data_IF_694949741673
#
_entry.id   IF_694949741673
#
_cell.length_a   1.000
_cell.length_b   1.000
_cell.length_c   1.000
_cell.angle_alpha   90.00
_cell.angle_beta   90.00
_cell.angle_gamma   90.00
#
_symmetry.space_group_name_H-M   'P 1'
#
loop_
_entity.id
_entity.type
_entity.pdbx_description
1 polymer ?
#
# COMPACT_ATOMS: atom_id res chain seq x y z
N UNK A 1 6.16 -6.83 4.87
CA UNK A 1 4.96 -7.06 5.60
C UNK A 1 3.74 -7.55 4.41
N UNK A 2 2.98 -8.60 4.49
CA UNK A 2 1.97 -8.99 3.25
C UNK A 2 1.17 -8.16 3.64
N UNK A 3 0.18 -7.44 2.47
CA UNK A 3 -1.24 -7.04 2.67
C UNK A 3 -2.06 -7.74 1.63
N UNK A 4 -3.45 -7.54 1.61
CA UNK A 4 -4.18 -8.11 0.17
C UNK A 4 -5.07 -6.62 0.48
N UNK A 5 -4.82 -6.37 -0.68
CA UNK A 5 -5.67 -4.88 -1.71
C UNK A 5 -6.52 -4.95 -2.68
N UNK A 6 -7.87 -4.44 -2.71
CA UNK A 6 -8.40 -4.57 -4.07
C UNK A 6 -8.36 -3.25 -4.82
N UNK A 7 -8.41 -3.43 -5.68
CA UNK A 7 -8.18 -2.15 -6.43
C UNK A 7 -9.18 -2.54 -7.95
N UNK A 8 -10.28 -1.47 -8.62
CA UNK A 8 -10.89 -1.89 -9.60
C UNK A 8 -11.40 -3.37 -10.36
N UNK A 9 -11.70 -4.05 -9.52
CA UNK A 9 -12.05 -5.73 -9.53
C UNK A 9 -10.79 -6.27 -9.44
N UNK A 10 -9.41 -6.08 -8.71
CA UNK A 10 -8.74 -6.99 -8.83
C UNK A 10 -7.84 -7.17 -7.72
N UNK A 11 -7.99 -8.34 -6.78
CA UNK A 11 -7.15 -8.42 -5.12
C UNK A 11 -6.07 -8.81 -5.56
N UNK A 12 -4.93 -7.67 -5.39
CA UNK A 12 -3.54 -8.06 -5.34
C UNK A 12 -3.09 -8.46 -4.30
N UNK A 13 -2.23 -9.70 -4.16
CA UNK A 13 -1.16 -9.98 -2.86
C UNK A 13 -0.04 -8.73 -2.90
N UNK A 14 0.23 -7.53 -2.17
CA UNK A 14 1.13 -6.99 -1.95
C UNK A 14 2.06 -7.08 -0.86
N UNK A 15 3.83 -7.31 -1.20
CA UNK A 15 4.19 -7.39 0.06
C UNK A 15 5.11 -5.86 0.04
N UNK A 16 4.72 -5.13 1.25
CA UNK A 16 5.72 -4.04 1.36
C UNK A 16 6.85 -4.18 1.62
N UNK A 17 8.17 -3.88 1.21
CA UNK A 17 9.22 -4.34 1.93
C UNK A 17 9.84 -2.55 2.44
N UNK A 18 9.25 -1.52 2.02
CA UNK A 18 10.07 -0.35 3.19
C UNK A 18 8.32 0.77 3.57
N UNK A 19 8.80 0.84 4.68
CA UNK A 19 7.32 1.67 5.00
C UNK A 19 8.10 2.61 6.08
N UNK A 20 8.03 4.12 5.71
CA UNK A 20 8.47 5.40 6.63
C UNK A 20 7.05 6.41 6.83
N UNK A 21 7.09 6.35 8.08
CA UNK A 21 5.78 7.45 8.57
C UNK A 21 5.95 8.18 9.51
N UNK A 22 7.18 8.96 9.25
CA UNK A 22 7.87 9.64 10.10
C UNK A 22 6.82 11.36 10.46
N UNK A 23 5.83 11.61 11.42
CA UNK A 23 4.93 12.97 11.60
C UNK A 23 5.87 13.96 11.51
N UNK A 24 5.01 15.05 11.12
CA UNK A 24 5.97 16.47 10.98
C UNK A 24 6.11 16.90 12.51
N UNK A 25 7.54 17.76 12.82
CA UNK A 25 7.62 17.38 13.80
C UNK A 25 8.53 19.48 13.71
N UNK A 26 7.06 20.37 13.76
CA UNK A 26 7.91 21.87 13.70
C UNK A 26 7.77 22.42 14.35
N UNK A 27 8.22 21.75 15.92
CA UNK A 27 8.87 21.97 17.51
C UNK A 27 10.45 21.78 17.51
N UNK A 28 11.28 20.62 16.24
CA UNK A 28 12.36 19.85 16.52
C UNK A 28 12.77 21.07 15.71
N UNK A 29 14.28 21.48 16.51
CA UNK A 29 14.92 22.23 16.10
C UNK A 29 16.29 21.69 15.60
N UNK A 30 16.50 20.30 15.67
CA UNK A 30 17.96 19.09 15.06
C UNK A 30 17.81 19.11 13.81
N UNK A 31 16.83 19.64 12.88
CA UNK A 31 16.82 19.69 11.57
C UNK A 31 15.54 20.05 10.84
N UNK A 32 16.12 21.43 10.27
CA UNK A 32 15.14 22.57 9.55
C UNK A 32 14.41 21.17 8.61
N UNK A 33 14.41 19.98 8.46
CA UNK A 33 13.49 19.16 7.79
C UNK A 33 12.92 18.41 8.37
N UNK A 34 12.49 18.32 9.44
CA UNK A 34 11.96 17.38 10.64
C UNK A 34 10.78 17.73 10.87
N UNK A 35 10.83 19.86 10.45
CA UNK A 35 9.58 20.00 10.41
C UNK A 35 8.59 19.63 9.23
N UNK A 36 8.69 18.67 8.20
CA UNK A 36 7.87 18.53 7.27
C UNK A 36 7.37 17.07 7.48
N UNK A 37 8.09 16.09 8.20
CA UNK A 37 8.04 14.60 7.99
C UNK A 37 8.31 14.13 6.93
N UNK A 38 7.66 12.53 7.03
CA UNK A 38 8.48 11.81 5.68
C UNK A 38 7.26 10.93 5.29
N UNK A 39 6.87 10.42 4.90
CA UNK A 39 5.69 9.33 4.49
C UNK A 39 6.35 8.96 3.04
N UNK A 40 6.69 7.61 3.36
CA UNK A 40 7.22 7.05 1.50
C UNK A 40 6.84 5.40 1.95
N UNK A 41 6.54 4.85 0.61
CA UNK A 41 6.19 3.56 0.78
C UNK A 41 6.63 2.63 -0.54
N UNK A 42 7.42 1.82 -0.25
CA UNK A 42 7.66 0.67 -1.35
C UNK A 42 7.06 -0.87 -1.34
N UNK A 43 6.54 -1.20 -2.52
CA UNK A 43 6.16 -2.27 -2.19
C UNK A 43 6.65 -3.25 -3.83
N UNK A 44 6.09 -4.54 -3.83
CA UNK A 44 6.38 -5.40 -4.23
C UNK A 44 4.63 -6.21 -4.52
N UNK A 45 4.27 -6.47 -5.94
CA UNK A 45 2.71 -7.34 -6.03
C UNK A 45 3.88 -8.73 -6.06
N UNK A 46 3.53 -9.66 -5.46
CA UNK A 46 3.21 -10.80 -5.28
C UNK A 46 2.31 -12.05 -6.03
N UNK A 47 1.17 -11.40 -6.08
CA UNK A 47 0.14 -12.30 -7.00
C UNK A 47 -0.78 -11.43 -7.01
N UNK A 48 -1.69 -11.75 -8.01
CA UNK A 48 -3.23 -11.08 -8.06
C UNK A 48 -4.24 -12.12 -8.35
N UNK A 49 -5.25 -11.77 -8.18
CA UNK A 49 -6.72 -12.40 -9.16
C UNK A 49 -7.17 -11.06 -9.67
N UNK A 50 -7.72 -11.42 -10.98
CA UNK A 50 -8.62 -10.67 -11.61
C UNK A 50 -10.71 -11.34 -12.17
N UNK A 51 -11.50 -10.64 -12.14
CA UNK A 51 -12.15 -11.10 -12.82
C UNK A 51 -13.04 -11.08 -14.28
N UNK A 52 -13.02 -12.29 -14.90
CA UNK A 52 -12.93 -11.51 -17.06
C UNK A 52 -14.72 -11.54 -16.78
N UNK A 53 -15.10 -10.50 -18.20
CA UNK A 53 -16.65 -10.54 -18.36
C UNK A 53 -17.67 -11.49 -17.77
N UNK A 54 -17.35 -12.74 -17.32
CA UNK A 54 -18.66 -13.77 -17.00
C UNK A 54 -18.68 -13.86 -15.43
N UNK A 55 -17.27 -12.63 -14.78
CA UNK A 55 -17.16 -13.20 -13.06
C UNK A 55 -16.50 -14.18 -12.81
N UNK A 56 -15.95 -15.10 -13.60
CA UNK A 56 -14.82 -16.42 -13.33
C UNK A 56 -13.44 -15.78 -13.00
N UNK A 57 -13.18 -16.12 -11.49
CA UNK A 57 -11.98 -15.79 -11.17
C UNK A 57 -10.61 -16.62 -12.01
N UNK A 58 -9.97 -15.18 -12.24
CA UNK A 58 -8.56 -15.78 -13.01
C UNK A 58 -7.43 -15.19 -12.31
N UNK A 59 -6.50 -16.19 -12.22
CA UNK A 59 -5.11 -15.82 -11.64
C UNK A 59 -4.29 -14.79 -12.72
N UNK A 60 -3.93 -13.64 -11.94
CA UNK A 60 -3.40 -12.27 -12.79
C UNK A 60 -1.97 -12.96 -13.12
N UNK A 61 -1.19 -13.27 -14.68
CA UNK A 61 0.12 -13.25 -14.92
C UNK A 61 0.74 -12.52 -14.21
N UNK A 62 2.47 -12.19 -14.24
CA UNK A 62 3.22 -11.37 -14.08
C UNK A 62 3.04 -10.47 -14.94
N UNK A 63 2.50 -10.43 -16.44
CA UNK A 63 2.52 -9.47 -17.26
C UNK A 63 1.21 -8.34 -16.84
N UNK A 64 0.04 -8.84 -16.38
CA UNK A 64 -0.93 -8.32 -15.92
C UNK A 64 -0.85 -7.66 -14.53
N UNK A 65 -0.02 -8.18 -13.78
CA UNK A 65 0.48 -7.72 -12.20
C UNK A 65 1.33 -6.29 -12.65
N UNK A 66 2.14 -6.06 -13.89
CA UNK A 66 3.14 -5.18 -13.78
C UNK A 66 2.09 -3.97 -14.70
N UNK A 67 1.38 -4.77 -15.36
CA UNK A 67 0.21 -3.33 -16.04
C UNK A 67 -0.74 -2.88 -14.98
N UNK A 68 -0.71 -3.92 -13.98
CA UNK A 68 -2.37 -3.40 -12.85
C UNK A 68 -0.70 -2.18 -11.99
N UNK A 69 0.30 -2.90 -11.34
CA UNK A 69 0.94 -1.96 -10.78
C UNK A 69 1.06 -0.36 -11.61
N UNK A 70 1.60 -0.56 -12.94
CA UNK A 70 1.45 1.06 -13.64
C UNK A 70 0.44 1.71 -13.97
N UNK A 71 -0.63 0.93 -13.91
CA UNK A 71 -2.08 1.70 -14.21
C UNK A 71 -2.86 2.13 -12.91
N UNK A 72 -2.59 1.27 -11.50
CA UNK A 72 -3.14 1.38 -10.36
C UNK A 72 -2.61 2.17 -9.85
N UNK A 73 -1.33 2.00 -9.69
CA UNK A 73 0.21 2.40 -8.72
C UNK A 73 -0.82 3.41 -7.52
N UNK A 74 -1.68 4.43 -7.96
CA UNK A 74 -1.74 5.72 -7.13
C UNK A 74 -2.83 4.83 -6.04
N UNK A 75 -4.01 4.22 -6.26
CA UNK A 75 -4.96 3.37 -5.82
C UNK A 75 -4.25 2.55 -4.86
N UNK A 76 -3.38 1.51 -5.31
CA UNK A 76 -2.58 0.41 -4.75
C UNK A 76 -1.92 1.56 -3.32
N UNK A 77 -0.97 2.16 -3.25
CA UNK A 77 -0.44 3.14 -2.75
C UNK A 77 -1.67 3.65 -1.60
N UNK A 78 -2.62 4.39 -1.98
CA UNK A 78 -4.04 4.55 -0.94
C UNK A 78 -4.48 3.61 -0.20
N UNK A 79 -5.10 2.40 -0.16
CA UNK A 79 -5.18 1.52 -0.49
C UNK A 79 -4.74 0.99 0.89
N UNK A 80 -3.18 0.58 0.81
CA UNK A 80 -2.08 0.27 1.44
C UNK A 80 -1.77 1.08 2.46
N UNK A 81 -2.05 2.49 2.04
CA UNK A 81 -1.84 3.30 2.95
C UNK A 81 -2.98 3.01 4.26
N UNK A 82 -3.97 3.37 3.47
CA UNK A 82 -5.58 3.01 4.61
C UNK A 82 -5.26 1.96 5.59
N UNK A 83 -5.04 0.63 5.13
CA UNK A 83 -4.84 -0.92 5.73
C UNK A 83 -3.52 -0.26 6.56
N UNK A 84 -2.04 0.13 6.42
CA UNK A 84 -1.53 0.42 7.51
C UNK A 84 -1.80 1.59 8.71
N UNK A 85 -2.65 3.01 8.27
CA UNK A 85 -3.22 3.51 9.04
C UNK A 85 -4.26 3.05 10.38
N UNK A 86 -4.91 2.01 9.39
CA UNK A 86 -5.76 0.99 10.47
C UNK A 86 -5.40 -0.04 11.21
N UNK A 87 -3.96 -0.77 10.82
CA UNK A 87 -3.21 -1.28 11.97
C UNK A 87 -2.95 -0.43 12.95
N UNK A 88 -2.17 0.64 12.91
CA UNK A 88 -1.31 1.14 13.71
C UNK A 88 -2.71 1.99 14.77
N UNK A 89 -3.66 2.30 14.10
CA UNK A 89 -4.73 2.56 14.74
C UNK A 89 -4.97 1.53 16.51
N UNK A 90 -4.99 0.35 15.19
CA UNK A 90 -5.48 -0.86 16.41
C UNK A 90 -4.71 -1.20 17.28
N UNK A 91 -3.43 -1.03 16.81
CA UNK A 91 -2.44 -1.52 18.21
C UNK A 91 -2.34 -0.69 19.11
N UNK A 92 -2.60 0.81 18.68
CA UNK A 92 -2.70 2.08 19.91
C UNK A 92 -3.64 2.35 21.10
N UNK A 93 -4.90 1.02 20.10
CA UNK A 93 -6.11 0.68 21.58
C UNK A 93 -5.93 -0.67 22.01
N UNK A 94 -5.35 -1.59 21.55
CA UNK A 94 -4.93 -2.45 22.18
C UNK A 94 -4.16 -2.40 23.26
N UNK A 95 -3.54 -1.21 23.46
CA UNK A 95 -2.50 -1.02 24.79
C UNK A 95 -3.15 -0.28 25.76
#
# INVERSE_FOLDING_TARGET
MIHEVIVEGFVLQVDVTHCENSPPQPNNRDSDWDCMGTRELEYKLLSGITYDSDGIRMDCTGWDLREASRLHDAQIRTALWHEIDVGVFRQRWAA
#
